data_IF_094673010293
#
_entry.id   IF_094673010293
#
_cell.length_a   1.000
_cell.length_b   1.000
_cell.length_c   1.000
_cell.angle_alpha   90.00
_cell.angle_beta   90.00
_cell.angle_gamma   90.00
#
_symmetry.space_group_name_H-M   'P 1'
#
loop_
_entity.id
_entity.type
_entity.pdbx_description
1 polymer ?
#
# COMPACT_ATOMS: atom_id res chain seq x y z
N UNK A 1 16.36 -9.93 -10.35
CA UNK A 1 15.73 -8.96 -9.47
C UNK A 1 14.17 -8.75 -10.01
N UNK A 2 13.40 -8.78 -8.93
CA UNK A 2 12.01 -8.05 -9.16
C UNK A 2 11.84 -6.80 -8.91
N UNK A 3 11.32 -5.59 -9.66
CA UNK A 3 11.42 -4.32 -9.24
C UNK A 3 9.95 -4.52 -8.26
N UNK A 4 10.06 -3.88 -7.76
CA UNK A 4 8.85 -3.72 -5.94
C UNK A 4 9.11 -2.58 -5.61
N UNK A 5 7.75 -2.32 -5.20
CA UNK A 5 7.65 -0.64 -4.39
C UNK A 5 7.60 -1.48 -2.54
N UNK A 6 8.06 -0.58 -1.87
CA UNK A 6 7.48 -1.29 -0.54
C UNK A 6 6.82 0.69 0.40
N UNK A 7 5.90 0.09 1.04
CA UNK A 7 5.48 1.27 2.08
C UNK A 7 5.29 0.73 3.35
N UNK A 8 5.73 1.63 4.46
CA UNK A 8 5.53 1.64 5.81
C UNK A 8 5.12 2.41 6.56
N UNK A 9 3.85 2.06 7.23
CA UNK A 9 3.26 2.71 8.16
C UNK A 9 2.77 2.39 9.37
N UNK A 10 2.84 3.53 10.48
CA UNK A 10 2.80 3.19 11.82
C UNK A 10 1.61 3.19 12.15
N UNK A 11 1.21 2.30 12.71
CA UNK A 11 -0.63 2.21 13.28
C UNK A 11 -0.81 1.56 13.81
N UNK A 12 -0.51 1.92 15.33
CA UNK A 12 -0.09 1.10 16.57
C UNK A 12 -1.83 1.18 16.96
N UNK A 13 -1.78 -0.63 18.01
CA UNK A 13 -3.54 -0.36 18.56
C UNK A 13 -4.22 -0.93 17.35
N UNK A 14 -3.81 -0.89 16.03
CA UNK A 14 -4.85 -1.55 14.99
C UNK A 14 -4.97 -3.08 14.56
N UNK A 15 -5.82 -3.75 14.86
CA UNK A 15 -5.84 -4.68 14.62
C UNK A 15 -6.42 -5.31 13.24
N UNK A 16 -5.95 -6.47 12.45
CA UNK A 16 -6.63 -7.23 10.76
C UNK A 16 -7.69 -6.62 10.78
N UNK A 17 -8.90 -6.96 11.73
CA UNK A 17 -10.19 -6.76 11.55
C UNK A 17 -10.65 -5.88 10.91
N UNK A 18 -9.93 -4.41 11.62
CA UNK A 18 -10.30 -3.14 11.60
C UNK A 18 -9.44 -2.48 10.57
N UNK A 19 -8.49 -2.56 9.78
CA UNK A 19 -8.16 -2.71 8.65
C UNK A 19 -8.18 -2.61 7.38
N UNK A 20 -8.96 -2.13 6.46
CA UNK A 20 -8.97 -1.40 5.12
C UNK A 20 -7.86 -1.47 4.30
N UNK A 21 -7.77 -2.05 3.40
CA UNK A 21 -6.33 -1.81 2.53
C UNK A 21 -7.60 -1.94 0.96
N UNK A 22 -7.47 -0.85 0.32
CA UNK A 22 -7.47 -0.64 -1.41
C UNK A 22 -6.27 -0.30 -2.21
N UNK A 23 -6.80 -1.31 -2.96
CA UNK A 23 -5.00 -0.98 -3.86
C UNK A 23 -5.49 -1.20 -5.36
N UNK A 24 -5.27 0.23 -6.11
CA UNK A 24 -5.10 0.35 -7.64
C UNK A 24 -3.43 0.03 -8.35
N UNK A 25 -3.53 0.23 -9.60
CA UNK A 25 -2.37 0.19 -9.81
C UNK A 25 -1.63 1.26 -9.64
N UNK A 26 -2.03 2.40 -9.34
CA UNK A 26 -0.82 3.82 -9.16
C UNK A 26 -1.75 4.60 -7.76
N UNK A 27 -2.49 3.68 -6.96
CA UNK A 27 -2.75 4.47 -5.61
C UNK A 27 -3.38 3.49 -4.68
N UNK A 28 -2.66 3.73 -3.14
CA UNK A 28 -3.09 2.95 -2.09
C UNK A 28 -4.17 3.69 -1.04
N UNK A 29 -4.85 3.25 -0.39
CA UNK A 29 -5.79 3.53 0.31
C UNK A 29 -5.59 2.81 1.78
N UNK A 30 -5.38 3.32 2.57
CA UNK A 30 -5.72 2.55 4.38
C UNK A 30 -6.42 3.61 4.96
N UNK A 31 -7.10 2.70 5.51
CA UNK A 31 -8.39 2.89 6.37
C UNK A 31 -8.33 1.94 7.68
N UNK A 32 -8.15 2.55 8.93
CA UNK A 32 -7.87 1.79 10.13
C UNK A 32 -8.41 2.36 11.09
N UNK A 33 -8.92 1.71 12.29
CA UNK A 33 -9.31 1.81 13.86
C UNK A 33 -8.92 1.59 14.80
N UNK A 34 -8.36 2.04 15.54
CA UNK A 34 -7.56 0.93 16.68
C UNK A 34 -8.37 1.54 18.37
N UNK A 35 -8.31 1.24 19.47
CA UNK A 35 -8.79 1.94 20.70
C UNK A 35 -7.31 1.95 21.24
N UNK A 36 -6.82 3.00 21.34
CA UNK A 36 -5.71 3.35 22.37
C UNK A 36 -5.90 4.06 23.42
N UNK A 37 -5.65 3.07 24.89
CA UNK A 37 -6.25 3.61 25.76
C UNK A 37 -8.01 4.01 26.24
N UNK A 38 -7.83 5.15 26.20
CA UNK A 38 -9.49 5.34 26.42
C UNK A 38 -9.71 6.57 25.31
N UNK A 39 -9.06 6.26 24.15
CA UNK A 39 -9.36 7.06 23.04
C UNK A 39 -9.83 6.10 21.77
N UNK A 40 -10.25 6.27 21.15
CA UNK A 40 -10.65 6.01 19.56
C UNK A 40 -9.83 6.67 18.58
N UNK A 41 -9.20 5.91 18.13
CA UNK A 41 -8.42 6.73 16.67
C UNK A 41 -8.38 6.09 15.39
N UNK A 42 -8.94 7.22 14.62
CA UNK A 42 -8.80 6.64 13.05
C UNK A 42 -7.76 7.17 12.27
N UNK A 43 -7.59 6.31 11.40
CA UNK A 43 -6.70 6.38 10.14
C UNK A 43 -7.20 6.24 8.99
N UNK A 44 -6.68 7.05 8.04
CA UNK A 44 -7.11 7.72 6.69
C UNK A 44 -5.85 8.06 5.74
N UNK A 45 -5.39 7.14 4.73
CA UNK A 45 -4.17 7.77 4.21
C UNK A 45 -4.86 6.89 2.84
N UNK A 46 -4.53 8.02 1.59
CA UNK A 46 -4.63 7.87 0.61
C UNK A 46 -3.39 8.65 -0.16
N UNK A 47 -2.69 7.42 -0.77
CA UNK A 47 -1.49 7.45 -0.92
C UNK A 47 -1.36 7.31 -2.65
N UNK A 48 -0.67 8.23 -3.21
CA UNK A 48 -0.59 8.24 -4.97
C UNK A 48 0.91 7.92 -5.50
N UNK A 49 1.21 6.56 -5.99
CA UNK A 49 2.42 6.10 -6.27
C UNK A 49 3.18 6.59 -7.15
N UNK A 50 4.50 7.05 -7.32
CA UNK A 50 5.10 7.35 -8.50
C UNK A 50 5.38 6.23 -9.84
N UNK A 51 4.73 5.19 -9.53
CA UNK A 51 4.85 4.00 -10.56
C UNK A 51 4.14 3.62 -10.27
N UNK A 52 3.38 2.38 -11.55
CA UNK A 52 2.12 1.35 -11.39
C UNK A 52 2.80 0.30 -11.25
N UNK A 53 1.74 -0.56 -10.26
CA UNK A 53 2.14 -1.77 -9.73
C UNK A 53 0.81 -2.91 -10.33
N UNK A 54 1.53 -3.82 -10.08
CA UNK A 54 0.32 -5.36 -10.24
C UNK A 54 -0.39 -5.24 -9.34
N UNK A 55 -1.97 -5.30 -8.88
CA UNK A 55 -2.62 -4.89 -7.45
C UNK A 55 -2.87 -6.66 -7.17
N UNK A 56 -2.21 -7.29 -8.19
CA UNK A 56 -2.65 -8.82 -7.81
C UNK A 56 -1.43 -9.50 -6.71
N UNK A 57 -0.46 -8.72 -7.23
CA UNK A 57 0.92 -8.82 -6.47
C UNK A 57 0.72 -8.58 -4.89
N UNK A 58 0.07 -7.83 -5.14
CA UNK A 58 -0.13 -6.94 -3.22
C UNK A 58 0.21 -8.03 -2.10
N UNK A 59 1.27 -7.76 -1.42
CA UNK A 59 0.93 -8.37 0.18
C UNK A 59 1.23 -7.71 1.22
N UNK A 60 0.30 -7.25 2.44
CA UNK A 60 0.20 -6.57 3.39
C UNK A 60 0.66 -7.65 4.43
N UNK A 61 1.24 -6.52 5.38
CA UNK A 61 1.97 -7.54 7.19
C UNK A 61 1.67 -6.55 7.84
N UNK A 62 1.00 -7.02 8.99
CA UNK A 62 0.76 -6.17 10.10
C UNK A 62 1.26 -6.33 11.06
N UNK A 63 2.83 -6.05 11.97
CA UNK A 63 3.51 -6.70 12.55
C UNK A 63 4.06 -5.45 13.63
N UNK A 64 3.85 -5.61 14.91
CA UNK A 64 4.10 -4.48 16.33
C UNK A 64 3.62 -3.32 16.01
N UNK A 65 2.39 -3.32 15.24
CA UNK A 65 1.63 -2.50 14.86
C UNK A 65 2.65 -1.24 13.23
N UNK A 66 3.60 -1.66 12.85
CA UNK A 66 3.67 -0.60 11.34
C UNK A 66 2.91 -2.13 10.76
N UNK A 67 2.49 -1.41 9.36
CA UNK A 67 1.82 -1.87 8.64
C UNK A 67 2.89 -1.53 6.94
N UNK A 68 3.42 -3.37 6.90
CA UNK A 68 4.49 -2.82 5.72
C UNK A 68 3.35 -3.66 4.60
N UNK A 69 3.51 -2.84 2.64
CA UNK A 69 2.47 -3.39 1.25
C UNK A 69 3.89 -3.48 1.04
N UNK A 70 3.99 -4.36 0.06
CA UNK A 70 4.78 -5.01 -0.89
C UNK A 70 4.09 -4.73 -2.33
N UNK A 71 4.32 -4.27 -3.44
CA UNK A 71 3.96 -4.71 -4.95
C UNK A 71 5.02 -5.02 -5.61
N UNK A 72 4.93 -5.79 -6.38
CA UNK A 72 5.93 -5.68 -7.91
C UNK A 72 5.46 -4.52 -8.83
N UNK A 73 6.11 -3.94 -9.19
CA UNK A 73 6.79 -2.76 -10.69
C UNK A 73 5.85 -3.66 -11.49
N UNK A 74 4.47 -2.84 -12.39
CA UNK A 74 4.34 -3.40 -13.63
C UNK A 74 5.46 -3.00 -14.48
N UNK A 75 5.80 -4.12 -15.34
CA UNK A 75 6.43 -4.51 -16.49
C UNK A 75 6.53 -3.31 -17.45
N UNK A 76 7.39 -2.03 -17.52
CA UNK A 76 7.04 -1.02 -18.81
C UNK A 76 7.64 -2.15 -19.97
N UNK A 77 6.60 -1.75 -20.66
CA UNK A 77 7.08 -2.73 -22.24
C UNK A 77 7.78 -1.14 -23.29
N UNK A 78 8.71 -1.04 -23.75
CA UNK A 78 8.90 -0.10 -24.64
C UNK A 78 8.21 -0.62 -26.07
N UNK A 79 7.91 0.27 -26.45
CA UNK A 79 7.78 0.62 -28.03
C UNK A 79 8.44 1.20 -28.63
N UNK A 80 9.06 0.69 -30.32
CA UNK A 80 9.84 1.42 -30.81
C UNK A 80 8.91 2.43 -31.58
N UNK A 81 9.18 3.92 -31.66
CA UNK A 81 8.21 5.15 -32.47
C UNK A 81 8.99 5.60 -33.19
N UNK A 82 8.68 5.40 -34.03
CA UNK A 82 9.49 6.06 -36.12
C UNK A 82 8.91 7.32 -35.62
N UNK A 83 10.05 8.60 -35.93
CA UNK A 83 10.32 10.08 -35.37
C UNK A 83 10.10 10.46 -37.26
N UNK A 84 9.07 11.19 -37.46
CA UNK A 84 9.02 12.04 -38.61
C UNK A 84 9.51 13.36 -38.80
#
# INVERSE_FOLDING_TARGET
>A
MVDQIKLSMDIPGVEKKNLELKVSEKTVIVRASAVIGKRNVHYYRRIDLPVEIDPDSVKARLTAGVLEITARIKPRGFREVTVE
#
